data_IF_387110878553
#
_entry.id   IF_387110878553
#
_cell.length_a   1.000
_cell.length_b   1.000
_cell.length_c   1.000
_cell.angle_alpha   90.00
_cell.angle_beta   90.00
_cell.angle_gamma   90.00
#
_symmetry.space_group_name_H-M   'P 1'
#
loop_
_entity.id
_entity.type
_entity.pdbx_description
1 polymer ?
#
# COMPACT_ATOMS: atom_id res chain seq x y z
N UNK A 1 -7.74 14.48 24.90
CA UNK A 1 -6.46 14.13 25.06
C UNK A 1 -6.06 12.79 24.33
N UNK A 2 -4.99 12.91 23.44
CA UNK A 2 -5.20 12.01 22.03
C UNK A 2 -4.74 10.63 22.83
N UNK A 3 -5.48 9.55 22.44
CA UNK A 3 -5.12 7.97 23.19
C UNK A 3 -3.43 7.96 22.82
N UNK A 4 -2.97 8.38 21.87
CA UNK A 4 -1.67 7.75 21.48
C UNK A 4 -0.21 8.88 21.65
N UNK A 5 0.73 9.03 21.65
CA UNK A 5 1.95 9.41 21.76
C UNK A 5 1.67 10.55 21.10
N UNK A 6 2.25 11.85 20.71
CA UNK A 6 2.37 12.60 20.16
C UNK A 6 3.79 12.09 18.98
N UNK A 7 3.38 12.56 17.59
CA UNK A 7 4.48 12.38 16.19
C UNK A 7 5.46 13.17 16.26
N UNK A 8 6.93 12.57 16.65
CA UNK A 8 7.90 13.10 16.60
C UNK A 8 8.49 13.80 15.27
N UNK A 9 8.00 12.89 14.22
CA UNK A 9 8.84 12.92 12.86
C UNK A 9 7.07 13.04 11.58
N UNK A 10 7.33 14.26 11.22
CA UNK A 10 5.88 14.24 10.68
C UNK A 10 6.56 14.71 9.62
N UNK A 11 7.46 14.33 8.59
CA UNK A 11 8.17 14.68 7.24
C UNK A 11 7.35 14.41 6.23
N UNK A 12 6.82 13.31 6.44
CA UNK A 12 5.67 12.40 5.50
C UNK A 12 4.79 12.89 5.56
N UNK A 13 3.72 13.68 6.35
CA UNK A 13 2.73 13.97 6.88
C UNK A 13 2.69 15.45 5.83
N UNK A 14 3.77 16.28 6.06
CA UNK A 14 4.22 17.37 6.03
C UNK A 14 4.34 17.46 4.12
N UNK A 15 5.08 16.65 3.74
CA UNK A 15 5.22 16.41 2.44
C UNK A 15 4.07 15.98 1.53
N UNK A 16 3.12 15.14 2.13
CA UNK A 16 1.88 14.80 1.74
C UNK A 16 0.58 16.21 1.65
N UNK A 17 0.56 16.74 2.63
CA UNK A 17 0.22 18.63 2.39
C UNK A 17 0.79 19.87 2.02
N UNK A 18 1.96 19.24 0.85
CA UNK A 18 2.74 19.81 0.02
C UNK A 18 3.57 21.31 0.30
N UNK A 19 3.55 21.00 1.59
CA UNK A 19 5.11 21.61 2.02
C UNK A 19 5.76 21.57 1.67
N UNK A 20 7.00 22.46 2.01
CA UNK A 20 8.52 22.40 2.03
C UNK A 20 9.07 21.63 2.71
N UNK A 21 10.03 20.69 3.21
CA UNK A 21 9.92 20.28 3.61
C UNK A 21 11.97 20.16 3.52
N UNK A 22 12.93 19.70 4.78
CA UNK A 22 14.20 19.54 4.39
C UNK A 22 14.95 18.54 3.62
N UNK A 23 14.17 17.27 3.49
CA UNK A 23 14.59 16.68 2.65
C UNK A 23 13.44 15.72 2.12
N UNK A 24 13.63 14.88 0.91
CA UNK A 24 12.08 14.11 0.69
C UNK A 24 12.37 12.80 2.43
N UNK A 25 11.13 12.37 2.45
CA UNK A 25 10.84 11.40 3.36
C UNK A 25 11.20 10.14 2.73
N UNK A 26 11.67 8.84 3.68
CA UNK A 26 11.83 8.07 2.85
C UNK A 26 11.25 6.58 3.51
N UNK A 27 10.90 5.90 3.01
CA UNK A 27 10.26 4.38 3.93
C UNK A 27 9.94 3.50 2.51
N UNK A 28 10.15 2.02 2.94
CA UNK A 28 10.27 0.98 1.75
C UNK A 28 8.99 0.13 1.72
N UNK A 29 8.90 -0.05 0.64
CA UNK A 29 7.42 -0.64 0.21
C UNK A 29 8.08 -2.25 0.66
N UNK A 30 6.90 -3.46 1.92
CA UNK A 30 7.51 -3.94 2.22
C UNK A 30 9.03 -4.44 2.79
N UNK A 31 8.71 -3.26 3.72
CA UNK A 31 10.25 -3.04 4.40
C UNK A 31 10.15 -4.11 5.72
N UNK A 32 8.76 -4.47 6.48
CA UNK A 32 8.74 -5.52 6.91
C UNK A 32 8.78 -6.76 6.21
N UNK A 33 10.10 -7.85 6.37
CA UNK A 33 9.82 -8.90 5.18
C UNK A 33 11.04 -10.02 5.73
N UNK A 34 10.94 -10.35 4.57
CA UNK A 34 11.67 -12.06 4.73
C UNK A 34 13.25 -12.10 4.24
N UNK A 35 13.65 -10.79 4.00
CA UNK A 35 14.72 -10.16 3.87
C UNK A 35 15.71 -9.99 4.92
N UNK A 36 14.73 -9.51 6.00
CA UNK A 36 15.64 -9.01 7.48
C UNK A 36 15.86 -10.83 8.34
N UNK A 37 16.98 -10.50 9.17
CA UNK A 37 17.08 -11.75 10.30
C UNK A 37 16.01 -11.98 11.43
N UNK A 38 15.46 -10.54 12.01
CA UNK A 38 14.94 -10.76 12.63
C UNK A 38 13.55 -11.29 12.18
N UNK A 39 13.33 -10.40 10.98
CA UNK A 39 11.40 -11.47 10.63
C UNK A 39 11.69 -12.85 10.57
N UNK A 40 12.90 -13.60 10.67
CA UNK A 40 12.70 -14.78 10.25
C UNK A 40 12.79 -15.27 11.59
N UNK A 41 13.63 -14.77 12.58
CA UNK A 41 13.60 -15.11 14.17
C UNK A 41 12.11 -15.47 14.59
N UNK A 42 11.54 -13.94 14.40
CA UNK A 42 9.80 -14.21 14.97
C UNK A 42 8.68 -15.24 13.89
N UNK A 43 9.28 -15.11 12.68
CA UNK A 43 8.11 -16.18 11.74
C UNK A 43 8.63 -17.52 12.38
N UNK A 44 9.62 -18.12 12.81
CA UNK A 44 9.97 -20.31 12.88
C UNK A 44 9.04 -20.60 12.02
N UNK A 45 8.00 -21.36 13.01
CA UNK A 45 7.14 -22.34 12.13
C UNK A 45 5.58 -21.54 11.64
N UNK A 46 5.73 -20.61 12.16
CA UNK A 46 4.40 -19.70 11.73
C UNK A 46 3.99 -19.42 10.22
N UNK A 47 2.97 -19.87 10.03
CA UNK A 47 2.20 -19.35 9.11
C UNK A 47 1.85 -17.58 8.90
N UNK A 48 1.95 -17.36 7.68
CA UNK A 48 1.90 -15.65 7.33
C UNK A 48 0.35 -15.11 8.52
N UNK A 49 -1.05 -16.14 7.91
CA UNK A 49 -1.71 -15.50 8.58
C UNK A 49 -1.99 -15.32 9.93
N UNK A 50 -1.44 -16.35 10.59
CA UNK A 50 -1.24 -16.83 12.43
C UNK A 50 -0.55 -15.01 12.61
N UNK A 51 0.83 -14.90 11.96
CA UNK A 51 1.69 -13.88 11.70
C UNK A 51 0.73 -12.46 11.86
N UNK A 52 -0.24 -12.48 10.89
CA UNK A 52 -0.80 -11.26 10.95
C UNK A 52 -2.39 -11.01 11.64
N UNK A 53 -2.64 -12.33 12.06
CA UNK A 53 -4.05 -12.12 13.17
C UNK A 53 -3.18 -11.94 14.57
N UNK A 54 -2.22 -11.83 15.03
CA UNK A 54 -1.33 -12.16 16.45
C UNK A 54 -1.00 -10.55 16.26
N UNK A 55 -1.56 -9.83 16.85
CA UNK A 55 -1.36 -7.91 17.45
C UNK A 55 0.33 -8.34 17.55
N UNK A 56 0.67 -9.00 18.77
CA UNK A 56 1.86 -8.48 19.11
C UNK A 56 2.59 -9.09 18.24
N UNK A 57 2.67 -9.48 16.79
CA UNK A 57 3.69 -10.74 16.19
C UNK A 57 3.70 -9.75 14.98
N UNK A 58 2.37 -9.14 14.50
CA UNK A 58 2.10 -8.09 13.38
C UNK A 58 3.03 -6.68 14.21
N UNK A 59 3.12 -6.34 15.22
CA UNK A 59 3.39 -4.72 15.99
C UNK A 59 4.86 -5.23 15.71
N UNK A 60 5.27 -6.16 16.49
CA UNK A 60 6.66 -6.46 16.82
C UNK A 60 7.38 -6.29 14.66
N UNK A 61 6.91 -7.31 13.92
CA UNK A 61 7.25 -6.98 12.46
C UNK A 61 7.60 -5.84 12.01
N UNK A 62 6.12 -5.13 12.63
CA UNK A 62 6.30 -3.74 11.77
C UNK A 62 7.47 -2.84 12.42
N UNK A 63 7.53 -2.75 13.71
CA UNK A 63 8.76 -1.96 14.06
C UNK A 63 9.94 -2.33 13.90
N UNK A 64 10.48 -3.12 13.56
CA UNK A 64 11.90 -4.17 13.25
C UNK A 64 12.26 -3.45 12.78
N UNK A 65 12.05 -2.83 10.43
CA UNK A 65 12.30 -1.99 9.82
C UNK A 65 12.75 -0.69 10.66
N UNK A 66 11.93 -0.31 11.36
CA UNK A 66 11.97 1.25 12.36
C UNK A 66 13.39 0.92 13.67
N UNK A 67 13.54 0.14 14.02
CA UNK A 67 14.59 -0.23 14.71
C UNK A 67 15.85 -0.05 14.04
N UNK A 68 16.01 -1.05 12.69
CA UNK A 68 16.82 -1.36 12.23
C UNK A 68 17.35 -0.25 11.05
N UNK A 69 16.75 0.74 10.57
CA UNK A 69 16.98 1.43 9.63
C UNK A 69 16.79 2.66 10.66
N UNK A 70 17.07 3.34 11.98
CA UNK A 70 16.75 4.00 12.83
C UNK A 70 17.00 5.43 12.39
N UNK A 71 16.50 6.44 11.87
CA UNK A 71 16.68 7.63 11.33
C UNK A 71 16.57 8.01 10.10
N UNK A 72 16.76 6.43 9.47
CA UNK A 72 16.70 6.33 7.87
C UNK A 72 15.26 6.60 7.45
N UNK A 73 14.23 6.12 7.98
CA UNK A 73 12.75 5.59 7.39
C UNK A 73 11.94 6.85 8.23
N UNK A 74 10.95 6.79 7.73
CA UNK A 74 10.13 8.19 8.04
C UNK A 74 8.78 7.70 8.14
N UNK A 75 8.75 6.59 7.83
CA UNK A 75 7.22 5.50 8.07
C UNK A 75 7.10 4.04 8.25
N UNK A 76 6.53 3.69 9.31
CA UNK A 76 6.18 2.19 9.66
C UNK A 76 4.40 1.74 8.42
N UNK A 77 4.45 0.93 8.28
CA UNK A 77 3.59 0.58 7.58
C UNK A 77 3.06 -0.99 8.10
N UNK A 78 1.81 -1.06 8.83
CA UNK A 78 1.06 -2.11 9.50
C UNK A 78 1.57 -3.51 8.60
N UNK A 79 2.07 -4.49 9.35
CA UNK A 79 2.25 -5.46 8.92
C UNK A 79 1.19 -6.79 8.57
N UNK A 80 0.59 -6.49 7.59
CA UNK A 80 -0.90 -7.28 7.24
C UNK A 80 -1.01 -8.13 5.65
N UNK A 81 -2.11 -8.17 5.23
CA UNK A 81 -2.11 -8.64 3.88
C UNK A 81 -3.77 -7.37 3.54
N UNK A 82 -3.41 -7.66 1.81
CA UNK A 82 -4.50 -6.82 1.24
C UNK A 82 -5.58 -8.16 0.91
N UNK A 83 -5.11 -8.95 1.09
CA UNK A 83 -6.19 -10.45 1.09
C UNK A 83 -7.28 -10.23 2.46
N UNK A 84 -7.25 -9.08 2.77
CA UNK A 84 -7.89 -9.50 4.28
C UNK A 84 -9.82 -8.86 3.87
N UNK A 85 -9.86 -8.09 2.93
CA UNK A 85 -11.13 -7.69 2.26
C UNK A 85 -11.81 -8.93 1.93
N UNK A 86 -11.19 -9.64 0.94
CA UNK A 86 -12.08 -11.12 0.42
C UNK A 86 -12.34 -11.95 1.70
N UNK A 87 -11.37 -12.25 2.83
CA UNK A 87 -11.78 -12.91 3.80
C UNK A 87 -13.34 -12.39 4.56
N UNK A 88 -13.18 -10.96 5.13
CA UNK A 88 -14.29 -9.83 5.21
C UNK A 88 -15.69 -10.18 4.76
N UNK A 89 -15.49 -10.29 3.29
CA UNK A 89 -16.45 -11.28 2.29
C UNK A 89 -16.85 -12.42 2.82
N UNK A 90 -16.38 -13.50 3.47
CA UNK A 90 -16.61 -14.94 4.00
C UNK A 90 -15.89 -15.24 2.99
N UNK A 91 -14.79 -15.29 1.75
CA UNK A 91 -13.90 -15.88 1.33
C UNK A 91 -12.82 -16.49 1.93
N UNK A 92 -12.39 -17.95 1.77
CA UNK A 92 -11.36 -18.54 2.67
C UNK A 92 -10.34 -17.81 1.89
N UNK A 93 -9.07 -17.79 2.37
CA UNK A 93 -7.40 -17.61 1.72
C UNK A 93 -6.77 -18.16 2.52
N UNK A 94 -5.73 -19.08 1.27
CA UNK A 94 -5.01 -19.92 2.12
C UNK A 94 -3.37 -19.29 1.56
N UNK A 95 -2.65 -19.78 2.57
CA UNK A 95 -1.30 -19.48 2.39
C UNK A 95 -0.20 -20.84 1.80
N UNK A 96 -0.29 -20.53 0.31
CA UNK A 96 0.95 -21.95 0.21
C UNK A 96 1.80 -21.76 -0.26
N UNK A 97 3.02 -22.45 0.67
CA UNK A 97 4.28 -22.24 0.66
C UNK A 97 5.17 -22.27 -1.17
N UNK A 98 5.52 -21.27 -1.42
CA UNK A 98 6.41 -21.16 -2.49
C UNK A 98 5.53 -20.68 -3.81
N UNK A 99 3.90 -20.79 -3.59
CA UNK A 99 2.82 -19.98 -4.55
C UNK A 99 2.42 -18.95 -3.91
N UNK A 100 2.31 -18.65 -2.80
CA UNK A 100 1.67 -17.36 -2.68
C UNK A 100 0.22 -17.95 -2.12
N UNK A 101 -0.70 -16.32 -2.05
CA UNK A 101 -2.12 -16.43 -1.79
C UNK A 101 -3.14 -18.21 -2.81
N UNK A 102 -3.88 -18.16 -2.28
CA UNK A 102 -4.79 -19.35 -2.95
C UNK A 102 -6.10 -19.25 -2.24
N UNK A 103 -7.22 -19.05 -3.07
CA UNK A 103 -8.43 -19.48 -2.36
C UNK A 103 -8.66 -20.34 -2.97
N UNK A 104 -8.83 -21.44 -2.23
CA UNK A 104 -9.71 -23.24 -2.52
C UNK A 104 -11.33 -22.84 -3.47
N UNK A 105 -11.79 -21.75 -3.64
CA UNK A 105 -13.48 -21.95 -3.50
C UNK A 105 -13.56 -20.31 -4.77
N UNK A 106 -12.66 -19.76 -5.71
CA UNK A 106 -13.12 -18.79 -6.61
C UNK A 106 -13.66 -18.38 -7.12
N UNK A 107 -14.09 -17.31 -7.46
CA UNK A 107 -15.49 -16.91 -8.10
C UNK A 107 -15.09 -17.12 -9.48
N UNK A 108 -16.15 -18.22 -10.01
CA UNK A 108 -16.45 -18.66 -11.33
C UNK A 108 -17.57 -18.78 -11.93
N UNK A 109 -18.66 -18.60 -11.49
CA UNK A 109 -20.30 -18.47 -11.87
C UNK A 109 -20.26 -17.06 -11.34
N UNK A 110 -21.75 -17.00 -11.62
CA UNK A 110 -22.84 -15.72 -11.16
C UNK A 110 -23.24 -16.00 -9.50
N UNK A 111 -23.49 -17.08 -9.21
CA UNK A 111 -24.21 -17.49 -8.04
C UNK A 111 -22.71 -17.53 -6.82
N UNK A 112 -21.36 -17.48 -7.20
CA UNK A 112 -20.34 -17.45 -6.61
C UNK A 112 -20.23 -15.98 -6.49
N UNK A 113 -20.24 -15.33 -7.41
CA UNK A 113 -20.44 -13.45 -6.96
C UNK A 113 -21.54 -13.02 -6.16
N UNK A 114 -22.57 -13.93 -6.44
CA UNK A 114 -23.65 -13.59 -5.17
C UNK A 114 -23.60 -14.10 -4.27
N UNK A 115 -23.34 -15.26 -4.03
CA UNK A 115 -23.14 -15.33 -2.36
C UNK A 115 -21.90 -14.40 -2.03
N UNK A 116 -21.21 -13.72 -2.42
CA UNK A 116 -20.57 -12.41 -2.02
C UNK A 116 -21.27 -11.14 -2.17
N UNK A 117 -21.96 -10.58 -2.65
CA UNK A 117 -22.58 -9.43 -3.02
C UNK A 117 -23.83 -9.39 -1.80
N UNK A 118 -24.40 -10.88 -1.27
CA UNK A 118 -25.18 -11.23 -0.44
C UNK A 118 -24.92 -10.88 1.07
N UNK A 119 -22.99 -11.37 1.26
CA UNK A 119 -22.81 -11.53 2.41
C UNK A 119 -22.71 -10.09 3.20
N UNK A 120 -23.19 -10.23 4.47
CA UNK A 120 -23.25 -9.19 5.43
C UNK A 120 -21.51 -8.98 6.08
N UNK A 121 -20.28 -7.94 5.63
CA UNK A 121 -19.14 -7.80 5.86
C UNK A 121 -19.87 -6.99 6.97
N UNK A 122 -19.32 -7.11 8.30
CA UNK A 122 -18.74 -6.43 9.30
C UNK A 122 -17.12 -6.39 9.65
N UNK A 123 -16.59 -5.75 8.65
CA UNK A 123 -15.08 -5.76 9.44
C UNK A 123 -14.78 -5.34 10.78
N UNK A 124 -15.54 -4.37 11.79
CA UNK A 124 -15.53 -5.02 13.40
C UNK A 124 -15.12 -6.02 13.97
N UNK A 125 -15.94 -6.69 13.29
CA UNK A 125 -15.80 -7.63 14.09
C UNK A 125 -15.04 -8.99 13.07
N UNK A 126 -14.66 -9.28 11.94
CA UNK A 126 -14.06 -10.15 11.25
C UNK A 126 -12.50 -9.58 11.13
N UNK A 127 -12.18 -8.69 10.91
CA UNK A 127 -10.50 -7.78 10.89
C UNK A 127 -10.52 -7.54 12.76
N UNK A 128 -11.24 -7.24 13.93
CA UNK A 128 -10.92 -6.93 15.18
C UNK A 128 -8.75 -6.89 15.09
N UNK A 129 -8.65 -7.99 15.09
CA UNK A 129 -7.09 -8.10 15.25
C UNK A 129 -6.52 -7.36 14.09
N UNK A 130 -6.74 -6.57 13.17
CA UNK A 130 -5.87 -5.92 12.39
C UNK A 130 -5.86 -4.38 13.43
N UNK A 131 -6.97 -4.14 13.21
CA UNK A 131 -7.30 -2.72 14.57
C UNK A 131 -6.39 -3.07 15.63
N UNK A 132 -6.20 -3.73 16.30
CA UNK A 132 -5.99 -4.06 17.47
C UNK A 132 -4.28 -4.04 17.05
N UNK A 133 -3.69 -4.51 16.08
CA UNK A 133 -2.19 -4.19 16.34
C UNK A 133 -1.75 -3.60 15.44
N UNK A 134 -2.78 -2.19 15.03
CA UNK A 134 -2.72 -0.94 14.53
C UNK A 134 -2.28 -0.17 16.19
N UNK A 135 -3.29 0.19 16.89
CA UNK A 135 -3.23 0.61 17.90
C UNK A 135 -1.98 0.20 19.22
N UNK A 136 -2.02 -1.35 18.75
CA UNK A 136 -0.51 -1.21 19.93
C UNK A 136 0.69 -1.26 18.99
N UNK A 137 0.68 -0.90 17.85
CA UNK A 137 1.80 -0.03 16.85
C UNK A 137 2.01 1.17 17.26
N UNK A 138 1.02 1.75 16.88
CA UNK A 138 0.97 2.89 17.26
C UNK A 138 1.34 3.50 19.01
N UNK A 139 0.91 2.75 19.50
CA UNK A 139 1.38 2.79 21.43
C UNK A 139 2.79 2.93 20.82
N UNK A 140 3.32 1.57 20.42
CA UNK A 140 5.21 0.88 20.89
C UNK A 140 6.08 1.84 19.87
N UNK A 141 5.64 2.66 18.93
CA UNK A 141 6.39 3.03 17.80
C UNK A 141 6.60 5.25 18.26
N UNK A 142 6.01 5.37 19.52
CA UNK A 142 5.57 6.29 20.55
C UNK A 142 5.94 7.41 19.64
N UNK A 143 5.65 7.64 18.89
CA UNK A 143 5.82 8.84 18.09
C UNK A 143 6.95 8.93 16.87
N UNK A 144 7.57 7.85 16.76
CA UNK A 144 8.86 7.98 16.26
C UNK A 144 9.10 8.44 14.54
N UNK A 145 7.67 7.32 14.23
CA UNK A 145 7.64 7.53 12.42
C UNK A 145 6.06 7.11 12.48
N UNK A 146 5.06 8.28 11.49
CA UNK A 146 3.67 7.94 11.39
C UNK A 146 3.65 6.60 10.82
N UNK A 147 2.47 6.04 11.71
CA UNK A 147 1.76 4.33 10.62
C UNK A 147 1.04 4.34 9.81
N UNK A 148 1.35 3.87 8.35
CA UNK A 148 0.34 3.38 7.40
C UNK A 148 -0.63 2.40 7.61
N UNK A 149 -1.67 2.64 7.53
CA UNK A 149 -2.60 1.77 7.34
C UNK A 149 -2.74 1.63 5.45
N UNK A 150 -3.40 0.24 5.21
CA UNK A 150 -3.63 -0.19 3.68
C UNK A 150 -4.83 -1.04 3.22
N UNK A 151 -4.93 -1.10 2.40
CA UNK A 151 -5.40 -2.27 1.81
C UNK A 151 -5.32 -2.22 0.37
N UNK A 152 -5.52 -3.48 -0.31
CA UNK A 152 -5.64 -3.74 -2.02
C UNK A 152 -7.07 -2.94 -2.56
N UNK A 153 -6.70 -2.71 -3.60
CA UNK A 153 -7.29 -1.93 -4.47
C UNK A 153 -8.43 -3.00 -5.07
N UNK A 154 -9.74 -2.26 -5.42
CA UNK A 154 -10.96 -3.22 -5.22
C UNK A 154 -10.71 -3.72 -6.74
N UNK A 155 -9.67 -3.55 -8.09
CA UNK A 155 -9.82 -4.38 -9.01
C UNK A 155 -8.52 -5.44 -8.97
N UNK A 156 -7.52 -5.21 -8.41
CA UNK A 156 -6.60 -5.86 -7.36
C UNK A 156 -7.32 -7.44 -6.59
N UNK A 157 -8.48 -6.86 -5.90
CA UNK A 157 -8.74 -7.38 -4.76
C UNK A 157 -10.00 -8.51 -5.34
N UNK A 158 -10.91 -8.35 -6.76
CA UNK A 158 -11.15 -8.80 -7.64
C UNK A 158 -10.42 -10.19 -8.63
N UNK A 159 -9.09 -9.50 -9.05
CA UNK A 159 -8.58 -10.66 -9.77
C UNK A 159 -8.08 -11.63 -8.85
N UNK A 160 -7.87 -11.54 -7.57
CA UNK A 160 -7.57 -12.48 -6.68
C UNK A 160 -8.74 -13.74 -6.44
N UNK A 161 -9.83 -12.89 -6.78
CA UNK A 161 -11.49 -13.90 -5.69
C UNK A 161 -11.63 -14.39 -7.04
N UNK A 162 -11.64 -13.81 -8.24
CA UNK A 162 -11.52 -14.55 -9.51
C UNK A 162 -10.44 -15.62 -10.14
N UNK A 163 -9.00 -14.94 -9.83
CA UNK A 163 -8.16 -16.16 -10.37
C UNK A 163 -7.78 -17.60 -9.49
N UNK A 164 -8.19 -17.05 -8.10
CA UNK A 164 -8.06 -17.44 -6.94
C UNK A 164 -6.40 -17.78 -6.62
N UNK A 165 -5.88 -16.85 -7.15
CA UNK A 165 -4.42 -16.75 -6.38
C UNK A 165 -3.23 -15.77 -7.55
N UNK A 166 -2.35 -15.76 -7.63
CA UNK A 166 -1.06 -15.31 -8.90
C UNK A 166 -1.56 -15.73 -10.30
N UNK A 167 -2.18 -14.98 -10.99
CA UNK A 167 -2.29 -15.29 -12.32
C UNK A 167 -1.42 -14.52 -13.51
N UNK A 168 -1.26 -15.44 -14.77
CA UNK A 168 -0.24 -14.96 -15.77
C UNK A 168 -1.44 -13.86 -16.98
N UNK A 169 -2.75 -15.15 -16.90
CA UNK A 169 -3.20 -14.42 -17.82
C UNK A 169 -5.04 -13.44 -17.71
N UNK A 170 -4.78 -13.65 -16.02
CA UNK A 170 -6.16 -13.03 -15.67
C UNK A 170 -7.76 -13.21 -16.42
N UNK A 171 -7.52 -14.57 -16.93
CA UNK A 171 -8.79 -15.00 -17.52
C UNK A 171 -9.89 -15.14 -16.97
N UNK A 172 -9.98 -15.31 -15.91
CA UNK A 172 -11.78 -15.59 -15.35
C UNK A 172 -12.12 -13.86 -14.97
N UNK A 173 -11.19 -13.01 -14.14
CA UNK A 173 -11.51 -11.58 -14.10
C UNK A 173 -12.04 -10.93 -15.33
N UNK A 174 -11.04 -11.20 -16.59
CA UNK A 174 -11.34 -10.60 -17.79
C UNK A 174 -12.59 -11.28 -18.26
N UNK A 175 -12.43 -12.34 -18.13
CA UNK A 175 -14.03 -12.81 -18.83
C UNK A 175 -15.18 -12.56 -18.21
N UNK A 176 -15.28 -12.07 -16.61
CA UNK A 176 -16.32 -11.39 -15.78
C UNK A 176 -16.01 -10.20 -16.51
N UNK A 177 -15.38 -9.29 -15.92
CA UNK A 177 -15.90 -7.76 -16.98
C UNK A 177 -16.08 -7.81 -18.46
N UNK A 178 -15.84 -8.51 -19.38
CA UNK A 178 -16.29 -8.57 -20.90
C UNK A 178 -17.65 -9.36 -20.95
N UNK A 179 -18.03 -10.42 -20.38
CA UNK A 179 -19.06 -10.97 -20.59
C UNK A 179 -20.29 -10.66 -19.53
N UNK A 180 -19.94 -9.88 -18.10
CA UNK A 180 -20.81 -9.52 -17.45
C UNK A 180 -20.21 -8.62 -16.63
N UNK A 181 -20.29 -7.26 -17.17
CA UNK A 181 -19.86 -5.98 -16.61
C UNK A 181 -20.36 -5.42 -15.76
N UNK A 182 -21.88 -5.62 -15.65
CA UNK A 182 -22.87 -5.05 -14.57
C UNK A 182 -22.33 -6.23 -13.53
N UNK A 183 -22.49 -6.82 -13.52
CA UNK A 183 -21.80 -7.77 -11.86
C UNK A 183 -20.94 -7.54 -11.52
N UNK A 184 -19.71 -7.67 -12.09
CA UNK A 184 -18.68 -7.26 -12.51
C UNK A 184 -18.59 -6.00 -11.39
N UNK A 185 -18.97 -4.76 -12.04
CA UNK A 185 -19.20 -3.50 -10.95
C UNK A 185 -19.93 -3.81 -10.34
N UNK A 186 -21.07 -4.33 -9.35
CA UNK A 186 -21.55 -4.32 -8.38
C UNK A 186 -20.42 -5.48 -7.99
N UNK A 187 -19.67 -5.97 -8.28
CA UNK A 187 -18.66 -7.11 -7.36
C UNK A 187 -17.58 -5.96 -6.25
N UNK A 188 -17.38 -5.34 -7.70
CA UNK A 188 -16.46 -4.16 -7.26
C UNK A 188 -17.08 -3.11 -6.62
N UNK A 189 -17.88 -2.46 -6.80
CA UNK A 189 -19.09 -1.65 -5.69
C UNK A 189 -18.66 -2.25 -3.98
N UNK A 190 -18.91 -3.50 -4.13
CA UNK A 190 -18.92 -4.46 -2.71
C UNK A 190 -18.01 -4.23 -1.91
N UNK A 191 -16.94 -4.51 -2.81
CA UNK A 191 -15.56 -4.49 -2.41
C UNK A 191 -15.06 -3.25 -2.16
N UNK A 192 -15.43 -2.31 -2.32
CA UNK A 192 -14.95 -1.07 -2.55
C UNK A 192 -15.45 -0.07 -1.10
N UNK A 193 -17.27 -1.10 -0.85
CA UNK A 193 -17.27 -0.50 0.26
C UNK A 193 -16.89 -0.55 1.71
N UNK A 194 -16.34 -2.33 1.81
CA UNK A 194 -15.92 -2.62 2.64
C UNK A 194 -14.43 -2.03 2.61
N UNK A 195 -13.72 -2.06 1.72
CA UNK A 195 -12.51 -1.16 1.71
C UNK A 195 -12.74 0.11 2.27
N UNK A 196 -13.49 1.41 1.78
CA UNK A 196 -13.60 2.56 2.70
C UNK A 196 -13.77 2.02 4.20
N UNK A 197 -14.82 1.29 4.36
CA UNK A 197 -14.97 1.10 6.13
C UNK A 197 -13.83 0.51 7.14
N UNK A 198 -13.28 -0.35 6.47
CA UNK A 198 -11.66 -0.71 7.12
C UNK A 198 -10.75 0.04 6.78
N UNK A 199 -10.61 0.77 6.19
CA UNK A 199 -9.29 2.05 5.79
C UNK A 199 -9.74 3.32 6.84
N UNK A 200 -11.04 3.55 7.19
CA UNK A 200 -11.75 4.39 8.06
C UNK A 200 -11.47 3.63 9.77
N UNK A 201 -11.98 2.29 9.71
CA UNK A 201 -11.36 1.75 10.98
C UNK A 201 -9.81 1.52 11.05
N UNK A 202 -9.19 1.46 10.53
CA UNK A 202 -7.51 1.86 10.75
C UNK A 202 -7.25 3.21 10.72
N UNK A 203 -7.75 4.01 10.61
CA UNK A 203 -7.24 5.37 11.23
C UNK A 203 -7.83 5.22 12.83
N UNK A 204 -9.27 5.25 13.12
CA UNK A 204 -9.71 4.79 14.43
C UNK A 204 -8.53 4.02 14.99
N UNK A 205 -8.32 3.29 14.70
CA UNK A 205 -7.06 2.33 15.58
C UNK A 205 -6.03 2.93 15.44
N UNK A 206 -5.73 4.54 14.95
CA UNK A 206 -4.28 4.79 14.90
C UNK A 206 -3.55 5.15 13.75
N UNK A 207 -4.08 4.46 12.30
CA UNK A 207 -3.17 4.72 11.15
C UNK A 207 -3.07 6.64 11.12
N UNK A 208 -2.12 7.41 10.48
CA UNK A 208 -1.91 8.30 9.93
C UNK A 208 -1.91 8.86 8.84
N UNK A 209 -1.92 7.96 8.15
CA UNK A 209 -1.50 7.90 6.46
C UNK A 209 -2.01 6.33 5.98
N UNK A 210 -3.02 6.45 4.86
CA UNK A 210 -3.48 5.19 4.02
C UNK A 210 -2.85 5.17 2.94
N UNK A 211 -2.90 3.53 2.48
CA UNK A 211 -2.32 3.47 0.82
C UNK A 211 -3.14 2.46 0.63
N UNK A 212 -3.76 2.35 -0.72
CA UNK A 212 -4.30 1.66 -1.72
C UNK A 212 -3.45 0.71 -3.00
N UNK A 213 -3.34 -0.15 -2.95
CA UNK A 213 -2.24 -1.14 -3.85
C UNK A 213 -3.19 -1.49 -4.65
N UNK A 214 -3.44 -0.83 -5.96
CA UNK A 214 -3.94 -1.43 -7.32
C UNK A 214 -3.00 -2.51 -7.68
N UNK A 215 -2.70 -3.38 -7.50
CA UNK A 215 -1.75 -3.50 -7.69
C UNK A 215 -1.30 -4.67 -9.14
N UNK A 216 -2.78 -4.81 -9.55
CA UNK A 216 -2.83 -5.26 -11.24
C UNK A 216 -3.39 -4.35 -12.01
N UNK A 217 -3.41 -2.99 -11.61
CA UNK A 217 -3.58 -1.77 -12.66
C UNK A 217 -3.19 -2.00 -13.92
N UNK A 218 -2.22 -2.41 -14.05
CA UNK A 218 -1.47 -2.34 -15.21
C UNK A 218 -1.92 -3.69 -16.17
N UNK A 219 -2.73 -4.36 -16.27
CA UNK A 219 -3.18 -5.13 -16.63
C UNK A 219 -4.82 -5.46 -16.87
N UNK A 220 -5.24 -4.01 -16.95
CA UNK A 220 -6.32 -3.41 -17.45
C UNK A 220 -5.53 -2.81 -19.00
N UNK A 221 -6.90 -2.65 -19.76
CA UNK A 221 -6.65 -1.36 -20.93
C UNK A 221 -6.90 0.04 -20.33
N UNK A 222 -6.27 0.91 -21.21
CA UNK A 222 -6.98 1.80 -20.92
C UNK A 222 -8.57 2.53 -20.00
N UNK A 223 -8.91 1.85 -21.37
CA UNK A 223 -10.58 1.87 -21.57
C UNK A 223 -11.24 1.00 -20.35
N UNK A 224 -10.61 -0.12 -20.49
CA UNK A 224 -10.71 -1.03 -18.94
C UNK A 224 -10.73 -0.31 -17.78
N UNK A 225 -9.56 0.25 -17.57
CA UNK A 225 -9.10 0.67 -15.99
C UNK A 225 -10.00 1.90 -16.33
N UNK A 226 -9.99 2.80 -16.85
CA UNK A 226 -11.48 3.62 -16.54
C UNK A 226 -12.59 3.12 -16.30
N UNK A 227 -13.14 2.28 -16.91
CA UNK A 227 -14.85 1.55 -16.46
C UNK A 227 -14.31 0.62 -15.41
N UNK A 228 -13.14 -0.35 -14.82
CA UNK A 228 -13.51 -1.13 -14.03
C UNK A 228 -12.23 -0.96 -12.85
N UNK A 229 -11.21 0.19 -12.72
CA UNK A 229 -10.74 -0.16 -11.45
C UNK A 229 -10.33 1.69 -10.77
N UNK A 230 -10.88 2.90 -12.20
CA UNK A 230 -10.34 4.36 -11.34
C UNK A 230 -11.89 4.90 -11.27
N UNK A 231 -12.82 4.46 -11.30
CA UNK A 231 -14.33 4.84 -10.70
C UNK A 231 -14.17 4.45 -9.25
N UNK A 232 -13.85 3.25 -8.86
CA UNK A 232 -13.66 2.68 -7.19
C UNK A 232 -12.42 3.43 -6.96
N UNK A 233 -11.89 3.41 -7.40
CA UNK A 233 -10.35 3.94 -6.53
C UNK A 233 -10.84 5.65 -6.10
N UNK A 234 -11.54 6.44 -7.03
CA UNK A 234 -12.43 7.83 -7.02
C UNK A 234 -13.04 7.79 -5.75
N UNK A 235 -14.30 6.48 -5.39
CA UNK A 235 -15.03 6.53 -4.47
C UNK A 235 -14.37 6.31 -2.88
N UNK A 236 -13.13 5.67 -3.44
CA UNK A 236 -12.36 5.16 -1.88
C UNK A 236 -11.71 6.45 -1.80
N UNK A 237 -11.06 7.33 -2.51
CA UNK A 237 -10.97 8.85 -2.54
C UNK A 237 -11.61 9.83 -1.77
N UNK A 238 -12.69 9.99 -2.22
CA UNK A 238 -13.86 10.82 -1.61
C UNK A 238 -15.00 10.31 -0.25
N UNK A 239 -14.65 8.69 -0.48
CA UNK A 239 -15.51 7.79 0.80
C UNK A 239 -15.49 8.05 2.06
N UNK A 240 -13.66 7.86 2.07
CA UNK A 240 -13.04 7.67 3.21
C UNK A 240 -12.81 8.52 4.32
N UNK A 241 -13.07 9.99 3.71
CA UNK A 241 -13.12 11.28 4.56
C UNK A 241 -14.23 11.45 4.94
N UNK A 242 -15.31 10.92 4.56
CA UNK A 242 -17.23 11.15 4.87
C UNK A 242 -17.04 10.42 5.64
N UNK A 243 -16.77 9.07 5.67
CA UNK A 243 -16.34 7.71 6.90
C UNK A 243 -15.67 8.48 7.93
N UNK A 244 -14.97 8.66 8.22
CA UNK A 244 -13.83 9.02 9.13
C UNK A 244 -15.08 10.37 10.22
N UNK A 245 -15.71 11.19 9.25
CA UNK A 245 -16.54 12.29 9.87
C UNK A 245 -17.61 11.41 10.75
N UNK A 246 -18.21 10.43 10.11
CA UNK A 246 -19.37 9.44 10.90
C UNK A 246 -18.69 8.47 12.19
N UNK A 247 -17.37 8.41 12.16
CA UNK A 247 -16.55 7.78 13.32
C UNK A 247 -16.26 9.10 14.22
N UNK A 248 -16.77 9.83 14.31
CA UNK A 248 -15.89 11.57 14.65
C UNK A 248 -14.74 11.64 14.63
N UNK A 249 -14.38 11.47 13.75
CA UNK A 249 -12.67 11.72 13.58
C UNK A 249 -12.43 13.01 12.45
N UNK A 250 -12.06 13.69 12.73
CA UNK A 250 -11.83 15.34 11.97
C UNK A 250 -10.64 15.74 11.08
N UNK A 251 -9.43 14.70 11.78
CA UNK A 251 -8.02 15.24 11.13
C UNK A 251 -7.79 14.97 9.76
N UNK A 252 -7.71 15.60 9.01
CA UNK A 252 -7.29 15.21 7.88
C UNK A 252 -5.84 14.22 7.12
N UNK A 253 -6.28 12.66 6.56
CA UNK A 253 -6.12 11.78 6.83
C UNK A 253 -5.34 11.41 5.25
N UNK A 254 -3.77 11.79 5.12
CA UNK A 254 -3.70 11.69 3.43
C UNK A 254 -3.31 9.97 2.93
N UNK A 255 -4.33 9.94 1.76
CA UNK A 255 -4.31 8.53 1.22
C UNK A 255 -3.82 8.77 -0.03
N UNK A 256 -2.67 7.92 -0.50
CA UNK A 256 -2.06 7.66 -1.54
C UNK A 256 -2.86 6.24 -2.00
N UNK A 257 -2.35 6.70 -3.45
CA UNK A 257 -2.71 4.70 -4.26
C UNK A 257 -1.31 5.06 -5.14
N UNK A 258 -1.15 3.53 -5.04
CA UNK A 258 -0.53 2.53 -6.32
C UNK A 258 -0.89 1.88 -6.89
N UNK A 259 -1.28 2.24 -8.40
CA UNK A 259 -1.69 1.47 -9.58
C UNK A 259 -0.66 1.00 -10.32
N UNK A 260 0.24 0.13 -9.85
CA UNK A 260 1.72 -0.54 -10.63
C UNK A 260 1.42 -0.83 -12.52
N UNK A 261 2.09 -0.52 -13.16
CA UNK A 261 2.13 -1.01 -14.30
C UNK A 261 0.77 -0.17 -15.21
N UNK A 262 0.35 0.89 -14.95
CA UNK A 262 -1.04 1.61 -15.35
C UNK A 262 -0.42 2.93 -15.67
N UNK A 263 0.85 2.97 -16.50
CA UNK A 263 1.82 4.57 -16.57
C UNK A 263 1.00 5.70 -17.61
N UNK A 264 0.09 4.96 -18.32
CA UNK A 264 -1.24 5.81 -18.95
C UNK A 264 -2.64 6.10 -18.21
N UNK A 265 -2.82 5.99 -16.62
CA UNK A 265 -3.31 6.47 -16.09
C UNK A 265 -3.15 7.24 -15.01
N UNK A 266 -1.52 7.88 -15.05
CA UNK A 266 -0.99 8.37 -14.17
C UNK A 266 -1.41 9.72 -13.82
N UNK A 267 -1.67 10.49 -14.96
CA UNK A 267 -2.54 12.09 -15.22
C UNK A 267 -3.97 11.94 -14.61
N UNK A 268 -4.20 10.93 -14.86
CA UNK A 268 -6.20 11.14 -14.34
C UNK A 268 -6.05 10.37 -12.62
N UNK A 269 -4.87 10.29 -12.44
CA UNK A 269 -4.44 9.27 -10.79
C UNK A 269 -4.45 10.41 -9.89
N UNK A 270 -3.20 11.28 -10.30
CA UNK A 270 -3.29 12.65 -10.45
C UNK A 270 -4.29 13.45 -10.17
N UNK A 271 -5.34 13.61 -10.57
CA UNK A 271 -6.57 14.53 -10.97
C UNK A 271 -7.86 14.01 -9.77
N UNK A 272 -7.38 12.97 -9.48
CA UNK A 272 -8.23 12.58 -8.44
C UNK A 272 -8.58 13.35 -7.13
N UNK A 273 -9.08 13.94 -6.61
CA UNK A 273 -9.56 14.63 -5.17
C UNK A 273 -10.02 14.02 -4.44
N UNK A 274 -8.97 13.79 -3.20
CA UNK A 274 -8.77 13.35 -2.22
C UNK A 274 -7.71 12.05 -2.13
N UNK A 275 -6.75 12.08 -3.15
CA UNK A 275 -5.92 11.32 -3.17
C UNK A 275 -4.61 12.32 -2.82
N UNK A 276 -3.74 12.75 -1.83
CA UNK A 276 -2.53 13.32 -1.78
C UNK A 276 -1.19 12.72 -2.34
N UNK A 277 -1.22 11.58 -2.75
CA UNK A 277 0.01 11.31 -2.88
C UNK A 277 -0.42 9.85 -3.95
N UNK A 278 0.32 9.42 -5.14
CA UNK A 278 0.82 8.42 -6.20
C UNK A 278 2.03 7.94 -6.63
N UNK A 279 2.02 6.60 -5.92
CA UNK A 279 3.00 5.79 -6.27
C UNK A 279 3.25 5.62 -7.08
N UNK A 280 4.78 5.03 -7.64
CA UNK A 280 4.42 5.45 -9.14
C UNK A 280 5.80 3.76 -9.19
N UNK A 281 5.48 3.15 -10.10
CA UNK A 281 6.88 1.65 -10.04
C UNK A 281 8.32 2.04 -10.98
N UNK A 282 8.91 1.05 -10.78
CA UNK A 282 10.36 1.42 -11.68
C UNK A 282 10.06 1.82 -13.31
N UNK A 283 8.88 1.69 -13.77
CA UNK A 283 8.66 1.65 -15.52
C UNK A 283 8.66 2.78 -16.01
N UNK A 284 8.32 3.64 -14.89
CA UNK A 284 8.38 5.76 -15.24
C UNK A 284 9.57 5.54 -15.21
N UNK A 285 9.85 6.72 -16.26
CA UNK A 285 10.84 7.76 -16.22
C UNK A 285 10.24 9.19 -15.27
N UNK A 286 11.36 9.27 -14.34
CA UNK A 286 10.56 9.66 -13.18
C UNK A 286 10.43 11.47 -13.79
N UNK A 287 11.25 12.09 -14.96
CA UNK A 287 11.12 13.16 -15.14
C UNK A 287 10.02 13.27 -15.96
N UNK A 288 10.00 11.96 -16.49
CA UNK A 288 8.17 12.50 -17.58
C UNK A 288 7.10 11.85 -16.08
N UNK A 289 7.18 11.47 -15.00
CA UNK A 289 6.27 10.70 -14.54
C UNK A 289 6.01 12.69 -13.68
N UNK A 290 7.62 13.49 -13.22
CA UNK A 290 7.17 14.84 -12.74
C UNK A 290 6.59 15.79 -13.79
N UNK A 291 6.53 15.81 -15.51
CA UNK A 291 6.32 16.50 -16.08
C UNK A 291 4.29 16.14 -16.43
N UNK A 292 4.09 15.06 -15.86
CA UNK A 292 3.27 14.50 -15.96
C UNK A 292 1.86 15.28 -14.63
N UNK A 293 2.73 14.78 -13.24
CA UNK A 293 1.84 15.38 -12.40
C UNK A 293 1.75 16.67 -12.17
N UNK A 294 2.49 17.41 -12.76
CA UNK A 294 2.80 18.64 -12.60
C UNK A 294 2.49 19.78 -10.90
N UNK A 295 2.97 19.02 -10.18
CA UNK A 295 2.86 18.86 -9.05
C UNK A 295 1.24 18.99 -8.13
N UNK A 296 0.48 18.27 -8.48
CA UNK A 296 -0.99 18.50 -7.98
C UNK A 296 -1.16 17.65 -6.86
N UNK A 297 0.24 16.42 -7.11
CA UNK A 297 -0.15 15.64 -5.31
C UNK A 297 1.35 15.26 -4.96
N UNK A 298 1.71 14.61 -4.07
CA UNK A 298 2.80 14.09 -3.71
C UNK A 298 3.51 12.82 -4.99
N UNK A 299 4.24 12.67 -5.17
CA UNK A 299 4.62 11.07 -5.97
C UNK A 299 5.79 10.53 -4.79
N UNK A 300 5.54 8.98 -4.94
CA UNK A 300 5.92 8.10 -4.00
C UNK A 300 6.60 7.23 -5.36
N UNK A 301 8.04 6.72 -5.19
CA UNK A 301 8.50 5.77 -5.73
C UNK A 301 10.45 6.51 -6.40
N UNK A 302 10.75 5.89 -7.40
CA UNK A 302 10.08 5.04 -7.97
C UNK A 302 11.59 3.62 -8.67
N UNK A 303 12.41 3.41 -7.89
CA UNK A 303 13.85 3.36 -8.37
C UNK A 303 13.88 1.53 -8.08
N UNK A 304 13.92 0.77 -8.86
CA UNK A 304 13.59 -0.65 -9.16
C UNK A 304 14.31 -0.82 -8.04
N UNK A 305 13.61 -2.08 -7.53
CA UNK A 305 14.40 -2.63 -6.19
C UNK A 305 15.74 -4.34 -6.94
N UNK A 306 15.26 -4.04 -7.44
CA UNK A 306 16.50 -4.82 -8.35
C UNK A 306 18.38 -4.26 -8.23
N UNK A 307 17.85 -3.04 -7.71
CA UNK A 307 19.33 -1.79 -7.60
C UNK A 307 19.96 -2.49 -6.63
N UNK A 308 19.53 -3.21 -5.17
CA UNK A 308 19.54 -3.58 -4.45
C UNK A 308 21.19 -4.68 -4.56
N UNK A 309 20.88 -5.20 -5.87
CA UNK A 309 21.79 -6.27 -6.18
C UNK A 309 22.74 -5.83 -6.43
N UNK A 310 23.26 -4.42 -6.81
CA UNK A 310 24.35 -3.96 -7.66
C UNK A 310 25.23 -3.50 -6.67
N UNK A 311 26.86 -2.78 -7.18
CA UNK A 311 27.37 -2.51 -6.07
C UNK A 311 27.09 -0.74 -5.61
N UNK A 312 28.00 -0.80 -4.59
CA UNK A 312 27.33 0.66 -3.96
C UNK A 312 27.62 1.84 -5.41
N UNK A 313 28.48 1.97 -5.33
CA UNK A 313 28.45 3.27 -6.99
C UNK A 313 27.15 2.70 -7.87
N UNK A 314 26.65 1.66 -8.19
CA UNK A 314 25.85 1.67 -8.72
C UNK A 314 24.38 2.09 -8.36
N UNK A 315 24.29 2.05 -6.86
CA UNK A 315 23.12 2.18 -6.06
C UNK A 315 23.25 3.56 -5.88
N UNK A 316 24.21 4.09 -5.25
CA UNK A 316 24.52 5.84 -5.48
C UNK A 316 24.75 6.43 -6.56
N UNK A 317 25.21 5.82 -7.72
CA UNK A 317 24.19 6.73 -9.07
C UNK A 317 23.10 6.99 -9.44
N UNK A 318 22.23 5.86 -9.09
CA UNK A 318 20.68 5.88 -9.31
C UNK A 318 19.53 6.27 -8.49
N UNK A 319 20.07 6.41 -7.20
CA UNK A 319 19.19 7.31 -6.36
C UNK A 319 19.57 8.80 -6.09
N UNK A 320 21.09 9.04 -6.71
CA UNK A 320 21.26 10.51 -7.16
C UNK A 320 20.29 10.83 -8.14
N UNK A 321 20.41 10.17 -9.07
CA UNK A 321 19.69 9.95 -10.23
C UNK A 321 18.53 10.64 -10.47
N UNK A 322 17.50 9.51 -9.75
CA UNK A 322 15.97 9.74 -8.81
C UNK A 322 15.99 10.50 -8.47
N UNK A 323 16.57 10.90 -7.66
CA UNK A 323 16.44 12.52 -6.39
C UNK A 323 16.41 13.62 -6.95
N UNK A 324 17.82 14.00 -7.97
CA UNK A 324 17.68 14.82 -8.99
C UNK A 324 16.19 14.94 -9.44
N UNK A 325 15.97 13.96 -10.50
CA UNK A 325 14.30 14.33 -11.39
C UNK A 325 13.59 14.59 -10.71
N UNK A 326 13.42 13.82 -9.44
CA UNK A 326 12.32 14.96 -8.52
C UNK A 326 12.87 15.97 -7.60
N UNK A 327 13.80 16.76 -8.25
CA UNK A 327 13.98 18.53 -8.08
C UNK A 327 14.42 18.56 -6.48
N UNK A 328 15.56 17.58 -6.38
CA UNK A 328 15.92 17.13 -4.87
C UNK A 328 14.80 16.61 -3.75
N UNK A 329 13.94 16.65 -4.08
CA UNK A 329 12.71 16.03 -3.60
C UNK A 329 12.08 16.57 -2.35
N UNK A 330 12.39 18.08 -2.05
CA UNK A 330 12.34 18.94 -1.10
C UNK A 330 10.74 19.46 -0.70
N UNK A 331 9.68 19.10 -1.74
CA UNK A 331 8.55 19.32 -2.07
C UNK A 331 8.12 17.88 -3.15
N UNK A 332 6.41 17.59 -2.73
CA UNK A 332 5.82 16.52 -3.32
C UNK A 332 6.26 15.49 -3.86
N UNK A 333 7.26 14.74 -3.15
CA UNK A 333 8.19 13.91 -3.07
C UNK A 333 8.34 12.87 -2.12
N UNK A 334 8.16 11.44 -2.06
CA UNK A 334 8.42 10.53 -0.65
C UNK A 334 9.50 9.34 -1.86
N UNK A 335 10.44 9.02 -1.21
CA UNK A 335 11.28 8.27 -1.73
C UNK A 335 11.13 6.59 -1.52
N UNK A 336 11.21 5.91 -1.96
CA UNK A 336 10.35 4.53 -2.06
C UNK A 336 11.02 3.70 -3.30
N UNK A 337 11.02 2.85 -3.02
CA UNK A 337 11.17 1.42 -4.24
C UNK A 337 10.12 1.36 -5.06
N UNK A 338 10.17 1.28 -6.59
CA UNK A 338 8.65 1.40 -7.30
C UNK A 338 8.16 -0.26 -6.93
N UNK A 339 8.42 -1.05 -6.11
CA UNK A 339 7.71 -2.27 -6.08
C UNK A 339 8.38 -2.65 -4.61
N UNK A 340 7.88 -3.63 -3.96
CA UNK A 340 8.29 -4.29 -2.56
C UNK A 340 9.66 -4.89 -2.58
N UNK A 341 10.36 -4.62 -1.43
CA UNK A 341 11.43 -5.90 -1.03
C UNK A 341 11.23 -6.97 -1.48
N UNK A 342 12.24 -7.87 -1.90
CA UNK A 342 12.55 -8.97 -2.30
C UNK A 342 13.34 -9.88 -1.04
N UNK A 343 13.33 -11.50 -0.98
CA UNK A 343 13.30 -11.96 0.52
C UNK A 343 15.18 -12.22 -0.03
N UNK A 344 15.67 -11.46 -0.57
CA UNK A 344 16.99 -11.96 -0.68
C UNK A 344 17.85 -10.60 -0.60
N UNK A 345 17.48 -9.87 -0.70
CA UNK A 345 18.44 -8.51 -0.48
C UNK A 345 18.49 -8.29 0.97
N UNK A 346 20.43 -7.74 0.60
CA UNK A 346 21.54 -7.44 1.54
C UNK A 346 20.47 -6.11 2.55
N UNK A 347 20.69 -6.68 3.67
CA UNK A 347 20.37 -5.37 4.90
C UNK A 347 21.18 -4.21 4.89
N UNK A 348 22.69 -4.33 4.62
CA UNK A 348 23.48 -3.44 4.81
C UNK A 348 23.16 -2.57 3.20
N UNK A 349 23.11 -3.75 1.98
CA UNK A 349 22.59 -2.64 0.97
C UNK A 349 21.56 -1.62 0.76
N UNK A 350 20.71 -2.07 1.13
CA UNK A 350 19.30 -1.14 1.72
C UNK A 350 19.72 -0.03 2.44
N UNK A 351 20.41 -0.32 3.51
CA UNK A 351 21.11 0.89 4.66
C UNK A 351 21.78 2.23 3.57
N UNK A 352 22.77 1.26 2.78
CA UNK A 352 23.10 2.26 1.97
C UNK A 352 22.27 2.81 1.19
N UNK A 353 21.50 2.19 0.90
CA UNK A 353 20.61 3.18 -0.19
C UNK A 353 19.59 3.99 0.88
N UNK A 354 18.98 3.99 1.74
CA UNK A 354 18.67 4.99 2.36
C UNK A 354 19.67 6.13 2.72
N UNK A 355 21.07 5.79 3.10
CA UNK A 355 21.96 7.08 3.35
C UNK A 355 22.11 7.94 2.12
N UNK A 356 22.29 6.98 1.13
CA UNK A 356 22.32 7.52 -0.48
C UNK A 356 20.91 8.82 -0.55
N UNK A 357 19.74 8.51 -0.12
CA UNK A 357 18.37 9.06 -0.45
C UNK A 357 18.55 10.21 0.31
N UNK A 358 19.51 9.95 1.65
CA UNK A 358 19.34 11.67 2.92
C UNK A 358 20.42 12.26 2.19
N UNK A 359 21.56 11.65 1.85
CA UNK A 359 22.81 12.36 1.29
C UNK A 359 22.28 13.33 0.53
N UNK A 360 21.57 12.54 -1.07
CA UNK A 360 21.37 13.78 -1.58
C UNK A 360 19.90 14.28 -1.82
N UNK A 361 18.80 14.02 -0.97
CA UNK A 361 17.75 14.68 -1.00
C UNK A 361 18.31 15.96 0.72
N UNK A 362 18.95 15.94 0.81
CA UNK A 362 19.20 17.35 2.22
C UNK A 362 20.45 18.15 1.43
N UNK A 363 21.00 17.82 -0.06
CA UNK A 363 21.64 18.55 -0.48
C UNK A 363 21.38 19.99 -1.49
#
# INVERSE_FOLDING_TARGET
MSQFPPLKNDLLLRTLRGETVERPPCWIMRQAGRYLPEYKEVKGDRDFFTMCRTPEIACELTIQPVRRYKGLIDAAIIFSDILVIPQALGMTVEMIEGQGPHFPHPLRTTEDVQRVLEYDADVTVSLAWAFEAIALTRQKLQGEVPLFGFCGGPWTLLVYMCEGGGSRLFRFAKQLINEKPELAKLLLQKITDVAVDFLARQVQAGAQVLQVFESWGGELSAMDFDEFSLPFLQQIAQRVPLRLKELGITDDIPIIVFAKGSWYALDRLCAIEGFAGVSIDWSWDPHAAVAVNQGRVALQGNIDPGVIYGSDEVIEKKVKFMVDAFGGGKRNYIVNFGHGTHPFMDTEKIRFFLEMCHKYGSA
#
